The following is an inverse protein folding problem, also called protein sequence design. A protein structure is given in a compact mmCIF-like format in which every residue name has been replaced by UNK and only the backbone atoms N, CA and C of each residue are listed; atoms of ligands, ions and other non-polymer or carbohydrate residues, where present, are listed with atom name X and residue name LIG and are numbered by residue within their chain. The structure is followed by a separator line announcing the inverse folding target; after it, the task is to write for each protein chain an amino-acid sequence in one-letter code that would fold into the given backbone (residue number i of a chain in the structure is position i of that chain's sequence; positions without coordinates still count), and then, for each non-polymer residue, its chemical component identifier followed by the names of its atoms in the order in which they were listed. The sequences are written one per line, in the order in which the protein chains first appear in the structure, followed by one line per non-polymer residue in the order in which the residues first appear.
data_IF_251337031417
#
_entry.id   IF_251337031417
#
_cell.length_a   1.000
_cell.length_b   1.000
_cell.length_c   1.000
_cell.angle_alpha   90.00
_cell.angle_beta   90.00
_cell.angle_gamma   90.00
#
_symmetry.space_group_name_H-M   'P 1'
#
loop_
_entity.id
_entity.type
_entity.pdbx_description
1 polymer ?
#
# COMPACT_ATOMS: atom_id res chain seq x y z
N UNK A 1 4.29 1.85 -18.34
CA UNK A 1 5.21 1.23 -17.68
C UNK A 1 6.38 1.87 -17.23
N UNK A 2 6.75 3.07 -17.09
CA UNK A 2 7.99 3.63 -16.30
C UNK A 2 9.15 2.67 -15.91
N UNK A 3 9.79 1.92 -16.65
CA UNK A 3 10.57 0.92 -16.78
C UNK A 3 11.84 1.35 -15.26
N UNK A 4 12.22 2.72 -16.22
CA UNK A 4 13.09 3.30 -15.02
C UNK A 4 12.74 3.26 -13.45
N UNK A 5 11.37 4.08 -13.10
CA UNK A 5 10.88 4.34 -12.18
C UNK A 5 10.41 2.94 -11.80
N UNK A 6 10.52 1.90 -12.09
CA UNK A 6 10.28 0.63 -11.47
C UNK A 6 11.77 0.06 -11.06
N UNK A 7 12.51 0.07 -12.13
CA UNK A 7 14.10 -0.24 -11.77
C UNK A 7 14.66 0.51 -10.07
N UNK A 8 14.30 1.60 -10.13
CA UNK A 8 14.89 2.83 -9.38
C UNK A 8 13.50 2.46 -7.81
N UNK A 9 12.59 2.15 -8.08
CA UNK A 9 11.95 1.31 -6.88
C UNK A 9 12.42 0.21 -6.33
N UNK A 10 12.65 -1.00 -7.05
CA UNK A 10 13.16 -2.42 -6.59
C UNK A 10 14.45 -2.21 -6.28
N UNK A 11 15.15 -1.78 -7.04
CA UNK A 11 16.96 -2.15 -7.13
C UNK A 11 17.13 -1.23 -6.04
N UNK A 12 16.81 0.04 -5.87
CA UNK A 12 17.61 1.23 -5.15
C UNK A 12 16.57 1.79 -4.04
N UNK A 13 15.41 0.87 -4.13
CA UNK A 13 14.46 0.90 -2.80
C UNK A 13 14.59 2.43 -2.55
N UNK A 14 14.16 3.07 -3.88
CA UNK A 14 14.21 4.47 -3.59
C UNK A 14 11.90 5.11 -3.20
N UNK A 15 12.17 5.98 -2.47
CA UNK A 15 10.90 5.77 -1.69
C UNK A 15 9.87 6.74 -2.29
N UNK A 16 10.74 7.88 -3.30
CA UNK A 16 10.20 8.57 -3.82
C UNK A 16 9.45 7.43 -5.61
N UNK A 17 10.28 6.88 -5.59
CA UNK A 17 9.93 5.88 -7.18
C UNK A 17 9.00 5.42 -6.95
N UNK A 18 9.05 4.40 -5.70
CA UNK A 18 8.05 3.66 -5.29
C UNK A 18 6.70 4.64 -5.11
N UNK A 19 6.63 5.50 -4.63
CA UNK A 19 5.36 6.36 -4.52
C UNK A 19 4.77 7.08 -5.62
N UNK A 20 5.68 7.14 -6.80
CA UNK A 20 5.11 7.54 -8.36
C UNK A 20 4.75 6.50 -8.96
N UNK A 21 5.22 5.08 -8.64
CA UNK A 21 4.60 3.83 -8.88
C UNK A 21 3.14 3.93 -8.72
N UNK A 22 3.24 3.77 -7.46
CA UNK A 22 2.05 3.78 -6.69
C UNK A 22 0.69 4.74 -7.04
N UNK A 23 1.01 5.71 -7.45
CA UNK A 23 0.40 7.27 -8.18
C UNK A 23 0.11 6.45 -9.77
N UNK A 24 0.96 6.31 -10.51
CA UNK A 24 0.30 6.02 -11.86
C UNK A 24 -0.39 4.60 -12.02
N UNK A 25 -0.25 3.67 -11.07
CA UNK A 25 -0.98 2.53 -11.09
C UNK A 25 -1.45 1.79 -9.69
N UNK A 26 -2.33 1.71 -8.81
CA UNK A 26 -2.30 1.39 -7.76
C UNK A 26 -2.12 -0.24 -7.51
N UNK A 27 -1.50 -0.83 -8.47
CA UNK A 27 -1.18 -2.63 -8.01
C UNK A 27 0.34 -2.46 -7.53
N UNK A 28 0.65 -1.29 -7.61
CA UNK A 28 1.79 -1.07 -7.11
C UNK A 28 2.21 0.00 -6.05
N UNK A 29 0.96 0.34 -4.94
CA UNK A 29 0.60 0.20 -4.04
C UNK A 29 1.43 0.08 -2.70
N UNK A 30 0.74 -1.37 -2.25
CA UNK A 30 1.43 -2.20 -1.28
C UNK A 30 3.09 -2.25 -1.78
N UNK A 31 3.57 -2.52 -2.71
CA UNK A 31 4.56 -2.32 -2.88
C UNK A 31 5.16 -1.35 -2.43
N UNK A 32 4.80 0.17 -3.02
CA UNK A 32 5.13 1.24 -2.52
C UNK A 32 5.69 1.41 -0.74
N UNK A 33 3.95 1.37 0.28
CA UNK A 33 3.81 1.36 1.59
C UNK A 33 5.01 0.73 1.84
N UNK A 34 5.01 -0.84 1.72
CA UNK A 34 5.75 -1.56 2.21
C UNK A 34 7.59 -0.79 1.96
N UNK A 35 7.86 -0.24 1.31
CA UNK A 35 9.38 0.90 0.85
C UNK A 35 9.41 1.64 1.60
N UNK A 36 8.35 2.51 2.35
CA UNK A 36 8.09 3.66 2.57
C UNK A 36 8.17 3.24 4.19
N UNK A 37 7.18 2.49 4.71
CA UNK A 37 7.03 2.01 6.04
C UNK A 37 8.47 1.44 6.56
N UNK A 38 9.20 0.92 5.74
CA UNK A 38 10.57 0.61 6.14
C UNK A 38 11.63 1.52 6.33
N UNK A 39 11.29 2.41 5.22
CA UNK A 39 12.80 3.48 5.56
C UNK A 39 11.85 4.44 6.64
N UNK A 40 11.04 4.56 6.91
CA UNK A 40 10.22 5.51 7.78
C UNK A 40 10.40 4.62 9.52
N UNK A 41 10.35 3.44 9.62
CA UNK A 41 10.28 3.04 10.77
C UNK A 41 12.17 3.59 11.44
N UNK A 42 12.92 2.86 10.29
CA UNK A 42 14.53 3.22 10.80
C UNK A 42 14.77 4.54 11.03
N UNK A 43 14.31 5.62 10.19
CA UNK A 43 14.79 6.64 10.57
C UNK A 43 13.90 7.16 12.19
N UNK A 44 12.81 6.58 12.09
CA UNK A 44 12.03 7.00 13.77
C UNK A 44 13.08 6.46 15.08
N UNK A 45 13.79 5.13 14.56
CA UNK A 45 14.33 4.27 15.64
C UNK A 45 15.66 5.14 15.43
N UNK A 46 16.57 5.57 14.53
CA UNK A 46 17.83 6.44 14.19
C UNK A 46 17.61 8.02 15.41
N UNK A 47 16.37 8.24 14.95
CA UNK A 47 15.92 9.28 16.36
C UNK A 47 16.37 8.94 17.32
N UNK A 48 15.36 8.12 17.56
CA UNK A 48 15.48 7.56 19.30
C UNK A 48 16.59 7.38 19.82
N UNK A 49 17.35 5.82 19.52
CA UNK A 49 18.33 5.61 19.26
C UNK A 49 19.61 7.17 19.59
N UNK A 50 19.80 7.55 18.43
CA UNK A 50 20.74 8.60 18.66
C UNK A 50 20.61 9.41 19.15
N UNK A 51 19.57 10.15 19.90
CA UNK A 51 19.18 11.29 20.24
C UNK A 51 18.84 12.27 19.23
N UNK A 52 18.58 11.87 17.69
CA UNK A 52 19.32 12.63 16.54
C UNK A 52 18.23 13.63 16.62
N UNK A 53 17.68 14.19 17.01
CA UNK A 53 16.57 15.28 17.18
C UNK A 53 16.87 16.53 15.97
N UNK A 54 18.22 16.85 15.82
CA UNK A 54 19.13 17.96 15.17
C UNK A 54 19.66 17.90 13.79
N UNK A 55 19.31 16.17 13.31
CA UNK A 55 20.38 16.01 11.90
C UNK A 55 18.43 16.39 10.73
N UNK A 56 19.02 17.30 10.10
CA UNK A 56 18.51 18.38 9.15
C UNK A 56 18.04 17.06 8.23
N UNK A 57 18.62 15.88 8.20
CA UNK A 57 18.02 14.68 7.06
C UNK A 57 17.02 14.53 7.64
N UNK A 58 16.88 14.04 9.04
CA UNK A 58 15.82 12.89 9.70
C UNK A 58 14.44 14.17 9.75
N UNK A 59 14.48 15.28 10.10
CA UNK A 59 13.76 16.30 9.84
C UNK A 59 13.10 16.10 8.92
N UNK A 60 14.07 16.15 7.24
CA UNK A 60 12.71 16.47 6.39
C UNK A 60 12.53 15.10 5.69
N UNK A 61 12.97 14.14 6.16
CA UNK A 61 12.80 12.62 5.00
C UNK A 61 11.12 12.21 6.04
N UNK A 62 11.39 12.31 7.40
CA UNK A 62 9.88 11.69 8.12
C UNK A 62 8.68 12.36 7.97
N UNK A 63 8.65 13.89 7.57
CA UNK A 63 7.54 13.84 7.42
C UNK A 63 7.01 13.96 5.88
N UNK A 64 7.95 13.79 4.62
CA UNK A 64 7.93 13.33 3.68
C UNK A 64 7.35 11.85 3.45
N UNK A 65 7.97 10.72 4.39
CA UNK A 65 7.22 9.17 4.22
C UNK A 65 6.01 9.67 4.82
N UNK A 66 5.64 10.26 6.29
CA UNK A 66 4.19 10.67 6.70
C UNK A 66 3.49 10.47 5.13
N UNK A 67 3.53 12.07 4.94
CA UNK A 67 2.84 12.42 3.61
C UNK A 67 2.47 11.29 2.39
N UNK A 68 3.49 10.43 1.84
CA UNK A 68 3.17 9.72 1.17
C UNK A 68 2.44 8.62 1.64
N UNK A 69 2.83 7.87 2.83
CA UNK A 69 1.77 7.20 3.73
C UNK A 69 0.26 8.01 3.71
N UNK A 70 0.48 9.00 3.84
CA UNK A 70 -1.38 9.63 4.38
C UNK A 70 -1.61 9.64 3.05
N UNK A 71 -1.16 9.90 1.46
CA UNK A 71 -1.64 10.23 -0.11
C UNK A 71 -2.51 8.61 -0.27
N UNK A 72 -1.10 7.54 -0.22
CA UNK A 72 -1.25 6.46 -0.79
C UNK A 72 -3.10 6.35 -0.03
N UNK A 73 -3.30 6.41 1.79
CA UNK A 73 -4.20 5.72 2.30
C UNK A 73 -5.29 6.61 2.18
N UNK A 74 -5.31 8.09 1.52
CA UNK A 74 -6.74 8.78 0.95
C UNK A 74 -7.07 7.64 -0.65
N UNK A 75 -6.65 7.50 -1.36
CA UNK A 75 -6.69 6.31 -2.30
C UNK A 75 -7.84 5.27 -1.87
N UNK A 76 -7.64 4.71 -0.60
CA UNK A 76 -8.59 3.66 -0.35
C UNK A 76 -9.83 4.11 -0.09
N UNK A 77 -10.24 4.86 -0.11
CA UNK A 77 -12.04 5.18 -0.02
C UNK A 77 -12.55 6.10 -1.47
N UNK A 78 -11.55 5.80 -2.34
CA UNK A 78 -12.38 5.96 -3.56
C UNK A 78 -12.70 4.70 -4.60
N UNK A 79 -12.56 3.89 -3.89
CA UNK A 79 -12.32 2.26 -4.53
C UNK A 79 -13.50 1.58 -3.61
N UNK A 80 -14.82 2.19 -3.82
CA UNK A 80 -15.85 1.26 -3.11
C UNK A 80 -17.30 1.38 -3.83
N UNK A 81 -17.70 1.10 -4.99
CA UNK A 81 -19.47 1.30 -5.31
C UNK A 81 -18.94 0.56 -6.39
N UNK A 82 -18.65 0.55 -7.68
CA UNK A 82 -18.55 -0.05 -8.90
C UNK A 82 -18.20 -1.56 -8.36
N UNK A 83 -16.66 -1.98 -8.05
CA UNK A 83 -16.14 -3.24 -7.66
C UNK A 83 -16.87 -3.80 -6.67
N UNK A 84 -17.47 -3.50 -5.82
CA UNK A 84 -18.39 -4.15 -4.85
C UNK A 84 -19.31 -4.43 -5.32
N UNK A 85 -20.16 -4.20 -6.39
CA UNK A 85 -21.53 -4.75 -7.39
C UNK A 85 -20.74 -5.66 -7.94
N UNK A 86 -19.66 -5.60 -9.02
CA UNK A 86 -18.99 -6.69 -9.21
C UNK A 86 -19.06 -7.88 -8.23
N UNK A 87 -18.42 -7.83 -7.08
CA UNK A 87 -18.02 -9.11 -6.78
C UNK A 87 -19.60 -9.80 -5.52
N UNK A 88 -20.46 -8.87 -5.95
CA UNK A 88 -21.94 -9.47 -5.61
C UNK A 88 -22.69 -9.62 -6.49
N UNK A 89 -22.54 -9.57 -7.39
CA UNK A 89 -22.98 -10.18 -8.39
C UNK A 89 -22.41 -11.68 -9.26
N UNK A 90 -21.10 -11.66 -9.08
CA UNK A 90 -20.60 -13.07 -9.09
C UNK A 90 -20.78 -14.39 -7.95
N UNK A 91 -21.52 -13.84 -6.98
CA UNK A 91 -21.48 -14.44 -5.89
C UNK A 91 -23.18 -15.03 -5.51
N UNK A 92 -24.03 -14.24 -6.84
CA UNK A 92 -25.26 -14.65 -6.76
C UNK A 92 -26.08 -15.07 -8.29
N UNK A 93 -24.60 -16.09 -9.29
CA UNK A 93 -25.03 -16.76 -10.07
C UNK A 93 -25.82 -17.96 -9.09
N UNK A 94 -27.30 -18.76 -9.21
CA UNK A 94 -28.26 -19.52 -8.76
C UNK A 94 -27.78 -20.52 -9.65
N UNK A 95 -26.65 -20.90 -9.23
CA UNK A 95 -26.20 -22.43 -10.02
C UNK A 95 -25.32 -23.42 -9.30
N UNK A 96 -24.93 -23.38 -7.85
CA UNK A 96 -24.84 -24.98 -7.13
C UNK A 96 -25.63 -25.34 -6.04
N UNK A 97 -26.17 -25.81 -6.69
CA UNK A 97 -26.90 -27.24 -5.79
C UNK A 97 -27.28 -27.86 -4.37
N UNK A 98 -28.03 -27.24 -3.73
CA UNK A 98 -28.05 -27.71 -1.86
C UNK A 98 -27.73 -29.29 -2.16
N UNK A 99 -26.17 -30.11 -1.65
CA UNK A 99 -26.61 -31.25 -0.74
C UNK A 99 -26.04 -30.93 0.09
N UNK A 100 -26.65 -30.36 1.31
CA UNK A 100 -26.80 -30.73 2.72
C UNK A 100 -27.49 -32.04 2.87
N UNK A 101 -27.85 -32.94 2.30
CA UNK A 101 -29.39 -34.13 3.29
C UNK A 101 -28.87 -34.04 4.69
N UNK A 102 -29.70 -34.01 5.25
CA UNK A 102 -29.52 -33.74 6.81
C UNK A 102 -31.19 -35.27 7.00
N UNK A 103 -30.29 -36.44 6.88
CA UNK A 103 -31.21 -37.91 7.46
C UNK A 103 -30.96 -38.31 8.51
N UNK A 104 -31.76 -37.29 9.64
CA UNK A 104 -31.78 -38.07 10.81
C UNK A 104 -31.87 -39.60 10.78
N UNK A 105 -31.18 -40.40 11.65
CA UNK A 105 -31.56 -41.81 12.66
C UNK A 105 -31.41 -41.86 13.94
#
# INVERSE_FOLDING_TARGET
MKILTYLRASIFRSSSAAFELAKDNNKYRSFAERIITVKNERLYREVVVKNSKRDFFIQGKIPQYNYFLEEMSKGKTTMTNSDQQKITNLALTPGIKNIVDNSMK
#
